data_IF_844019200774
#
_entry.id   IF_844019200774
#
_cell.length_a   1.000
_cell.length_b   1.000
_cell.length_c   1.000
_cell.angle_alpha   90.00
_cell.angle_beta   90.00
_cell.angle_gamma   90.00
#
_symmetry.space_group_name_H-M   'P 1'
#
loop_
_entity.id
_entity.type
_entity.pdbx_description
1 polymer ?
#
# COMPACT_ATOMS: atom_id res chain seq x y z
N UNK A 1 -8.06 2.76 -16.42
CA UNK A 1 -8.32 2.93 -14.73
C UNK A 1 -9.37 3.84 -14.50
N UNK A 2 -10.41 3.63 -13.60
CA UNK A 2 -12.01 4.34 -13.16
C UNK A 2 -11.25 5.95 -12.49
N UNK A 3 -12.23 7.39 -12.93
CA UNK A 3 -12.05 8.34 -12.14
C UNK A 3 -12.86 8.47 -11.18
N UNK A 4 -12.44 8.78 -10.32
CA UNK A 4 -13.47 9.22 -8.53
C UNK A 4 -12.89 10.77 -8.58
N UNK A 5 -13.61 11.21 -7.46
CA UNK A 5 -13.46 13.03 -7.26
C UNK A 5 -11.70 12.88 -6.96
N UNK A 6 -11.28 12.44 -5.67
CA UNK A 6 -10.03 12.13 -5.16
C UNK A 6 -8.84 11.29 -5.68
N UNK A 7 -9.65 10.24 -6.53
CA UNK A 7 -8.57 9.26 -7.27
C UNK A 7 -8.95 8.69 -8.52
N UNK A 8 -7.76 7.77 -8.49
CA UNK A 8 -8.28 7.17 -9.89
C UNK A 8 -7.75 4.99 -9.57
N UNK A 9 -8.60 4.77 -9.96
CA UNK A 9 -8.56 3.72 -9.48
C UNK A 9 -9.00 1.99 -10.84
N UNK A 10 -8.64 1.04 -10.13
CA UNK A 10 -8.47 -0.31 -11.26
C UNK A 10 -8.97 -1.27 -10.39
N UNK A 11 -10.05 -2.21 -10.76
CA UNK A 11 -10.42 -3.58 -10.11
C UNK A 11 -8.96 -4.76 -10.68
N UNK A 12 -8.52 -5.40 -9.61
CA UNK A 12 -7.58 -6.22 -10.10
C UNK A 12 -8.08 -7.93 -9.96
N UNK A 13 -7.47 -8.77 -10.02
CA UNK A 13 -7.71 -10.14 -9.65
C UNK A 13 -7.37 -11.18 -9.06
N UNK A 14 -6.06 -10.79 -8.15
CA UNK A 14 -5.40 -11.18 -6.94
C UNK A 14 -5.84 -10.60 -5.68
N UNK A 15 -5.23 -11.09 -4.84
CA UNK A 15 -5.97 -10.48 -2.95
C UNK A 15 -4.81 -9.68 -2.78
N UNK A 16 -4.51 -8.60 -3.61
CA UNK A 16 -3.73 -7.66 -3.49
C UNK A 16 -4.05 -6.11 -4.40
N UNK A 17 -3.76 -5.70 -3.29
CA UNK A 17 -3.96 -3.93 -3.86
C UNK A 17 -2.94 -3.22 -3.93
N UNK A 18 -2.43 -2.31 -4.61
CA UNK A 18 -1.30 -1.51 -4.53
C UNK A 18 -2.06 0.22 -4.34
N UNK A 19 -1.31 0.78 -3.47
CA UNK A 19 -1.50 2.66 -4.04
C UNK A 19 -0.77 3.33 -3.82
N UNK A 20 -0.67 4.99 -4.65
CA UNK A 20 0.23 5.91 -3.99
C UNK A 20 -1.11 6.99 -3.70
N UNK A 21 -0.92 7.03 -2.83
CA UNK A 21 -2.12 8.20 -2.24
C UNK A 21 -1.19 9.62 -2.03
N UNK A 22 -0.48 9.97 -2.90
CA UNK A 22 0.43 10.88 -2.59
C UNK A 22 1.48 11.40 -3.71
N UNK A 23 0.17 11.31 -4.73
CA UNK A 23 1.04 11.05 -6.21
C UNK A 23 0.78 12.46 -6.78
N UNK A 24 -0.43 13.58 -6.25
CA UNK A 24 -0.74 14.50 -7.17
C UNK A 24 -0.02 15.94 -6.13
N UNK A 25 0.64 16.63 -7.28
CA UNK A 25 1.28 17.92 -6.78
C UNK A 25 0.11 19.03 -6.40
N UNK A 26 0.75 20.33 -5.55
CA UNK A 26 2.17 20.12 -4.55
C UNK A 26 2.50 19.10 -3.51
N UNK A 27 3.38 18.62 -3.23
CA UNK A 27 3.87 18.13 -2.19
C UNK A 27 3.72 16.33 -2.78
N UNK A 28 3.50 16.08 -4.07
CA UNK A 28 3.87 14.95 -4.40
C UNK A 28 4.88 13.87 -3.77
N UNK A 29 4.67 12.83 -3.69
CA UNK A 29 5.46 11.70 -3.58
C UNK A 29 6.13 11.17 -4.84
N UNK A 30 6.81 11.71 -5.63
CA UNK A 30 6.97 12.05 -7.36
C UNK A 30 7.55 10.52 -7.48
N UNK A 31 6.60 10.39 -8.69
CA UNK A 31 7.13 9.09 -9.37
C UNK A 31 6.42 7.68 -8.98
N UNK A 32 5.67 7.95 -7.50
CA UNK A 32 5.05 6.25 -6.96
C UNK A 32 4.03 6.13 -8.06
N UNK A 33 3.37 7.41 -8.43
CA UNK A 33 1.95 7.20 -9.42
C UNK A 33 2.46 5.96 -10.62
N UNK A 34 3.96 5.89 -10.98
CA UNK A 34 4.18 5.54 -12.14
C UNK A 34 4.69 3.88 -12.03
N UNK A 35 5.11 3.90 -10.63
CA UNK A 35 5.83 2.84 -10.17
C UNK A 35 4.50 2.04 -9.91
N UNK A 36 3.42 2.72 -9.05
CA UNK A 36 2.15 1.41 -9.08
C UNK A 36 1.51 1.32 -10.21
N UNK A 37 1.46 2.47 -10.96
CA UNK A 37 0.89 1.80 -12.43
C UNK A 37 1.76 0.46 -13.20
N UNK A 38 2.91 0.55 -13.09
CA UNK A 38 3.77 -0.31 -13.73
C UNK A 38 3.65 -1.87 -12.77
N UNK A 39 3.54 -2.08 -11.42
CA UNK A 39 2.91 -2.90 -10.69
C UNK A 39 1.67 -3.70 -11.00
N UNK A 40 1.01 -2.70 -11.31
CA UNK A 40 -0.65 -3.07 -12.02
C UNK A 40 -0.75 -3.99 -12.70
N UNK A 41 0.02 -3.14 -13.50
CA UNK A 41 0.14 -3.65 -14.97
C UNK A 41 0.82 -5.28 -15.19
N UNK A 42 1.98 -5.02 -14.53
CA UNK A 42 2.67 -6.65 -14.68
C UNK A 42 1.63 -7.52 -14.02
N UNK A 43 0.92 -7.25 -12.59
CA UNK A 43 0.54 -8.27 -11.65
C UNK A 43 -0.87 -8.65 -12.13
N UNK A 44 -2.08 -7.51 -12.36
CA UNK A 44 -2.83 -7.40 -12.60
C UNK A 44 -3.75 -7.34 -11.00
N UNK A 45 -3.13 -7.24 -10.66
CA UNK A 45 -3.99 -6.67 -8.68
C UNK A 45 -4.60 -5.23 -8.99
N UNK A 46 -5.24 -4.91 -7.92
CA UNK A 46 -6.06 -3.60 -7.58
C UNK A 46 -5.43 -2.51 -7.36
N UNK A 47 -5.74 -1.21 -7.91
CA UNK A 47 -4.53 0.17 -7.45
C UNK A 47 -5.51 1.31 -7.61
N UNK A 48 -4.74 1.83 -6.61
CA UNK A 48 -5.60 3.72 -6.17
C UNK A 48 -4.13 4.42 -6.93
N UNK A 49 -4.38 5.57 -7.15
CA UNK A 49 -3.80 6.70 -7.86
C UNK A 49 -4.29 7.69 -6.85
N UNK A 50 -4.19 8.40 -5.79
CA UNK A 50 -4.15 9.99 -5.55
C UNK A 50 -4.65 10.93 -6.76
N UNK A 51 -5.38 11.36 -7.01
CA UNK A 51 -5.51 12.72 -8.13
C UNK A 51 -5.71 14.20 -7.09
N UNK A 52 -5.72 14.26 -6.27
CA UNK A 52 -5.72 15.77 -5.57
C UNK A 52 -4.36 15.82 -4.13
N UNK A 53 -3.79 17.00 -4.59
CA UNK A 53 -2.50 16.88 -3.48
C UNK A 53 -2.97 17.01 -2.37
N UNK A 54 -1.98 16.25 -1.28
CA UNK A 54 -2.10 16.12 0.14
C UNK A 54 -2.32 17.33 1.33
N UNK A 55 -1.81 18.43 0.57
CA UNK A 55 -2.28 19.51 1.00
C UNK A 55 -3.84 20.31 0.56
N UNK A 56 -4.72 19.75 -0.23
CA UNK A 56 -6.30 19.79 -0.23
C UNK A 56 -7.05 18.58 0.67
N UNK A 57 -6.14 17.32 0.22
CA UNK A 57 -7.20 16.10 0.73
C UNK A 57 -6.26 14.70 1.07
N UNK A 58 -5.70 14.77 2.24
CA UNK A 58 -4.94 13.56 2.65
C UNK A 58 -5.40 12.49 3.24
N UNK A 59 -5.36 11.61 2.35
CA UNK A 59 -5.89 10.11 2.08
C UNK A 59 -5.21 9.26 3.49
N UNK A 60 -4.10 9.36 3.74
CA UNK A 60 -3.29 8.75 5.00
C UNK A 60 -3.55 9.13 5.67
N UNK A 61 -4.64 9.73 6.11
CA UNK A 61 -4.63 10.55 7.69
C UNK A 61 -6.46 9.77 7.76
N UNK A 62 -6.92 10.35 9.31
CA UNK A 62 -8.53 9.89 9.58
C UNK A 62 -8.95 11.14 8.99
N UNK A 63 -10.65 10.70 8.52
CA UNK A 63 -11.43 11.67 8.22
C UNK A 63 -11.38 12.90 8.99
N UNK A 64 -12.08 13.56 8.81
CA UNK A 64 -11.46 14.90 9.48
C UNK A 64 -12.51 16.22 8.54
N UNK A 65 -12.59 17.54 8.98
CA UNK A 65 -12.99 18.55 8.53
C UNK A 65 -11.90 18.98 7.12
N UNK A 66 -12.20 18.63 6.04
CA UNK A 66 -11.90 18.97 4.54
C UNK A 66 -11.14 17.99 4.13
N UNK A 67 -11.02 16.71 4.95
CA UNK A 67 -10.74 15.30 4.36
C UNK A 67 -11.72 13.96 4.34
N UNK A 68 -12.93 14.59 5.19
CA UNK A 68 -14.03 12.85 5.02
C UNK A 68 -14.39 12.71 3.80
N UNK A 69 -14.57 13.56 2.72
CA UNK A 69 -15.14 12.75 1.87
C UNK A 69 -13.97 12.01 0.76
N UNK A 70 -12.78 12.18 0.78
CA UNK A 70 -11.69 12.37 0.42
C UNK A 70 -11.56 10.54 0.64
N UNK A 71 -11.28 10.62 2.24
CA UNK A 71 -11.10 9.29 2.91
C UNK A 71 -12.14 8.58 3.13
N UNK A 72 -13.57 9.18 2.81
CA UNK A 72 -14.68 7.68 2.35
C UNK A 72 -14.63 7.18 1.16
N UNK A 73 -14.12 7.86 0.29
CA UNK A 73 -13.87 7.84 -1.38
C UNK A 73 -12.46 6.54 -1.45
N UNK A 74 -11.87 6.70 -1.08
CA UNK A 74 -10.89 5.84 -0.39
C UNK A 74 -11.26 4.98 -0.44
N UNK A 75 -11.86 4.62 1.23
CA UNK A 75 -12.20 3.23 1.84
C UNK A 75 -13.30 2.66 1.22
N UNK A 76 -13.95 3.26 0.33
CA UNK A 76 -15.25 2.68 -0.20
C UNK A 76 -14.91 2.04 -1.58
N UNK A 77 -13.80 2.69 -2.52
CA UNK A 77 -12.77 1.66 -3.52
C UNK A 77 -12.54 0.81 -2.45
N UNK A 78 -11.61 0.66 -1.34
CA UNK A 78 -10.87 -0.59 -1.23
C UNK A 78 -12.24 -1.74 -0.75
N UNK A 79 -12.92 -1.20 0.10
CA UNK A 79 -13.98 -2.15 0.25
C UNK A 79 -15.01 -2.74 -0.51
N UNK A 80 -15.01 -2.04 -2.12
CA UNK A 80 -15.29 -2.86 -3.46
C UNK A 80 -14.18 -3.38 -4.14
N UNK A 81 -13.13 -3.58 -4.09
CA UNK A 81 -12.20 -4.49 -4.32
C UNK A 81 -12.50 -5.78 -3.73
N UNK A 82 -12.54 -5.50 -1.92
CA UNK A 82 -12.46 -6.56 -1.29
C UNK A 82 -14.00 -7.56 -1.39
N UNK A 83 -14.97 -6.83 -1.88
CA UNK A 83 -15.94 -7.72 -2.53
C UNK A 83 -16.03 -8.01 -3.85
N UNK A 84 -15.39 -7.59 -4.70
CA UNK A 84 -14.92 -8.07 -5.85
C UNK A 84 -13.67 -9.33 -6.27
N UNK A 85 -13.35 -9.46 -5.44
CA UNK A 85 -12.30 -10.68 -5.16
C UNK A 85 -12.79 -11.85 -4.12
N UNK A 86 -14.09 -11.96 -3.89
CA UNK A 86 -15.38 -12.62 -2.93
C UNK A 86 -14.36 -12.55 -1.80
N UNK A 87 -13.88 -11.59 -0.90
CA UNK A 87 -13.24 -11.84 0.29
C UNK A 87 -14.07 -11.51 1.07
N UNK A 88 -14.47 -10.62 1.27
CA UNK A 88 -15.55 -9.89 1.97
C UNK A 88 -16.74 -10.38 1.16
N UNK A 89 -17.71 -10.88 1.93
CA UNK A 89 -19.05 -11.62 1.78
C UNK A 89 -20.23 -10.17 2.54
N UNK A 90 -21.50 -9.83 1.61
CA UNK A 90 -22.08 -9.44 2.27
C UNK A 90 -22.56 -9.51 4.17
N UNK A 91 -23.00 -8.59 4.43
CA UNK A 91 -22.84 -8.68 6.29
C UNK A 91 -21.97 -9.59 6.94
N UNK A 92 -20.69 -9.39 6.42
CA UNK A 92 -19.61 -10.26 7.15
C UNK A 92 -18.48 -8.48 7.44
N UNK A 93 -18.28 -9.12 8.89
CA UNK A 93 -16.85 -7.77 9.13
C UNK A 93 -15.21 -8.15 8.88
N UNK A 94 -15.17 -9.31 8.05
CA UNK A 94 -13.84 -9.83 8.22
C UNK A 94 -13.65 -10.31 7.23
N UNK A 95 -12.15 -10.50 6.44
CA UNK A 95 -11.87 -11.06 5.59
C UNK A 95 -11.56 -12.25 5.81
N UNK A 96 -12.16 -13.37 5.33
CA UNK A 96 -11.61 -14.98 4.96
C UNK A 96 -10.48 -15.55 4.59
N UNK A 97 -9.83 -14.85 4.01
CA UNK A 97 -8.11 -14.88 3.79
C UNK A 97 -7.42 -13.74 3.19
N UNK A 98 -5.96 -14.10 3.89
CA UNK A 98 -5.22 -12.93 3.86
C UNK A 98 -5.15 -12.18 2.71
N UNK A 99 -5.12 -10.72 2.82
CA UNK A 99 -5.54 -9.65 1.87
C UNK A 99 -4.25 -8.56 2.04
N UNK A 100 -3.48 -8.29 0.73
CA UNK A 100 -2.12 -7.47 1.24
C UNK A 100 -2.33 -6.17 0.56
N UNK A 101 -2.26 -5.27 1.22
CA UNK A 101 -2.44 -3.90 0.59
C UNK A 101 -0.60 -3.16 0.76
N UNK A 102 -0.37 -2.50 0.46
CA UNK A 102 1.43 -2.29 -0.34
C UNK A 102 0.98 -0.52 -0.88
N UNK A 103 0.82 0.48 0.63
CA UNK A 103 1.54 1.86 0.30
C UNK A 103 2.30 2.36 -0.34
N UNK A 104 2.77 2.79 -1.48
CA UNK A 104 3.71 3.35 -2.16
C UNK A 104 4.18 5.08 -1.62
N UNK A 105 4.62 5.34 -1.19
CA UNK A 105 5.49 6.94 -0.73
C UNK A 105 6.48 6.85 -1.08
N UNK A 106 7.07 8.53 -0.85
CA UNK A 106 7.81 8.91 -1.33
C UNK A 106 8.80 9.52 -0.11
N UNK A 107 10.03 9.12 0.81
CA UNK A 107 10.18 9.52 1.27
C UNK A 107 12.06 10.45 0.89
N UNK A 108 12.74 11.34 1.12
CA UNK A 108 13.96 12.27 0.75
C UNK A 108 15.05 10.74 1.30
N UNK A 109 16.08 11.36 0.54
CA UNK A 109 17.21 10.30 0.72
C UNK A 109 17.94 10.30 2.17
N UNK A 110 17.18 11.31 2.72
CA UNK A 110 17.81 11.22 4.31
C UNK A 110 16.43 10.76 5.01
N UNK A 111 16.48 10.14 6.28
CA UNK A 111 17.82 9.73 6.89
C UNK A 111 18.50 8.49 6.64
N UNK A 112 17.85 7.19 5.59
CA UNK A 112 18.79 6.36 5.02
C UNK A 112 19.61 6.03 4.33
N UNK A 113 19.63 7.66 3.20
CA UNK A 113 21.06 7.30 2.36
C UNK A 113 19.56 6.86 1.04
N UNK A 114 20.67 7.60 0.07
CA UNK A 114 19.89 7.35 -1.53
C UNK A 114 19.26 5.81 -1.71
N UNK A 115 19.87 4.98 -1.18
CA UNK A 115 19.63 3.66 -1.81
C UNK A 115 19.12 2.96 -0.49
N UNK A 116 17.37 2.95 -0.47
CA UNK A 116 16.90 3.01 0.96
C UNK A 116 15.49 2.57 0.57
N UNK A 117 15.25 2.03 1.55
CA UNK A 117 13.32 1.06 1.30
C UNK A 117 12.92 1.27 2.83
N UNK A 118 12.12 1.99 3.36
CA UNK A 118 11.79 1.98 4.94
C UNK A 118 10.27 1.23 4.66
N UNK A 119 9.92 0.01 4.97
CA UNK A 119 8.72 -0.15 5.44
C UNK A 119 8.00 0.24 7.23
N UNK A 120 6.97 0.92 7.11
CA UNK A 120 6.07 1.36 8.31
C UNK A 120 4.94 0.23 8.71
N UNK A 121 4.94 -0.12 9.19
CA UNK A 121 3.71 -1.25 10.00
C UNK A 121 3.19 -0.91 11.59
N UNK A 122 3.82 -0.03 11.97
CA UNK A 122 2.74 0.78 13.61
C UNK A 122 3.52 -0.52 14.56
N UNK A 123 4.68 -0.59 14.12
CA UNK A 123 5.47 -2.02 15.17
C UNK A 123 4.50 -3.14 15.22
N UNK A 124 4.24 -3.60 13.66
CA UNK A 124 3.46 -4.71 13.48
C UNK A 124 1.92 -4.76 13.69
N UNK A 125 0.95 -3.89 14.19
CA UNK A 125 -0.14 -3.74 13.95
C UNK A 125 -0.68 -3.40 12.41
N UNK A 126 -0.58 -3.08 11.92
CA UNK A 126 -1.20 -3.12 10.17
C UNK A 126 -1.11 -4.48 10.21
N UNK A 127 -0.49 -5.38 10.02
CA UNK A 127 0.05 -6.87 9.29
C UNK A 127 -0.34 -8.24 11.09
N UNK A 128 -0.15 -9.52 9.93
CA UNK A 128 -0.38 -10.26 11.08
C UNK A 128 1.31 -10.78 11.05
N UNK A 129 1.61 -10.98 11.93
CA UNK A 129 3.25 -11.51 12.47
C UNK A 129 3.92 -12.69 11.24
N UNK A 130 2.97 -13.71 10.74
CA UNK A 130 3.36 -14.43 9.80
C UNK A 130 3.71 -13.50 8.32
N UNK A 131 2.65 -12.61 8.26
CA UNK A 131 2.45 -11.62 7.10
C UNK A 131 3.70 -10.96 6.67
N UNK A 132 3.85 -10.31 7.87
CA UNK A 132 5.04 -9.43 8.51
C UNK A 132 6.49 -9.82 8.05
N UNK A 133 6.50 -11.37 8.67
CA UNK A 133 8.11 -12.19 8.52
C UNK A 133 8.25 -12.24 6.76
N UNK A 134 6.92 -12.43 6.31
CA UNK A 134 7.03 -13.01 4.46
C UNK A 134 7.70 -11.77 3.74
N UNK A 135 6.62 -10.76 4.50
CA UNK A 135 6.87 -9.21 3.67
C UNK A 135 8.39 -9.36 3.79
N UNK A 136 9.46 -9.30 4.93
CA UNK A 136 10.20 -8.78 4.84
C UNK A 136 11.65 -9.17 4.66
N UNK A 137 11.16 -10.67 4.53
CA UNK A 137 12.11 -12.07 4.07
C UNK A 137 11.32 -11.70 2.14
N UNK A 138 10.51 -11.61 1.71
CA UNK A 138 10.38 -11.20 0.00
C UNK A 138 11.26 -10.13 -0.68
N UNK A 139 10.79 -9.11 0.14
CA UNK A 139 11.40 -7.94 -0.40
C UNK A 139 12.97 -7.80 0.15
N UNK A 140 14.10 -8.79 1.34
CA UNK A 140 15.09 -8.42 1.35
C UNK A 140 15.48 -9.16 0.20
N UNK A 141 14.64 -10.17 -0.64
CA UNK A 141 15.02 -11.02 -1.37
C UNK A 141 15.02 -10.54 -2.20
N UNK A 142 13.92 -9.85 -2.86
CA UNK A 142 13.81 -8.79 -3.96
C UNK A 142 15.04 -8.19 -4.27
N UNK A 143 15.59 -7.56 -2.98
CA UNK A 143 16.06 -6.50 -2.98
C UNK A 143 17.92 -6.65 -3.29
N UNK A 144 18.03 -7.92 -2.78
CA UNK A 144 19.54 -8.18 -2.71
C UNK A 144 19.91 -8.87 -4.27
N UNK A 145 18.40 -9.40 -5.16
CA UNK A 145 18.81 -9.29 -6.56
C UNK A 145 18.86 -8.55 -7.57
N UNK A 146 18.47 -7.19 -6.92
CA UNK A 146 18.92 -6.36 -7.78
C UNK A 146 19.97 -5.32 -7.59
N UNK A 147 20.41 -5.02 -5.99
CA UNK A 147 21.45 -4.52 -5.17
C UNK A 147 21.80 -4.46 -3.69
N UNK A 148 22.73 -5.26 -3.40
CA UNK A 148 23.30 -5.84 -1.96
C UNK A 148 23.55 -4.15 -1.37
N UNK A 149 23.14 -2.98 -2.09
CA UNK A 149 23.55 -2.07 -1.40
C UNK A 149 22.37 -0.92 -0.91
N UNK A 150 21.48 -1.42 -1.54
CA UNK A 150 19.83 -1.25 -0.88
C UNK A 150 19.35 -1.87 0.41
N UNK A 151 19.72 -0.24 1.45
CA UNK A 151 18.99 -0.98 2.97
C UNK A 151 17.26 -1.13 3.05
N UNK A 152 17.03 -1.79 3.63
CA UNK A 152 15.53 -2.08 4.03
C UNK A 152 15.52 -2.23 5.53
N UNK A 153 14.66 -1.16 6.05
CA UNK A 153 14.63 -0.60 7.18
C UNK A 153 12.98 -1.07 7.78
N UNK A 154 12.85 -1.26 8.84
CA UNK A 154 11.04 -1.22 9.22
C UNK A 154 11.26 -0.56 10.55
N UNK A 155 9.97 0.03 10.45
CA UNK A 155 9.47 0.76 12.00
C UNK A 155 10.45 1.99 12.52
N UNK A 156 11.14 2.93 11.14
CA UNK A 156 12.34 3.64 12.26
C UNK A 156 11.73 5.27 12.12
N UNK A 157 11.73 5.46 11.22
CA UNK A 157 10.95 6.98 11.04
C UNK A 157 9.68 6.88 10.25
N UNK A 158 9.17 6.49 9.51
CA UNK A 158 8.21 6.57 9.24
C UNK A 158 7.14 5.12 9.77
N UNK A 159 6.39 5.28 10.73
CA UNK A 159 6.16 3.95 11.11
C UNK A 159 5.24 3.73 10.98
N UNK A 160 4.35 4.66 10.08
CA UNK A 160 2.93 4.48 9.51
C UNK A 160 2.21 5.21 10.32
N UNK A 161 0.69 5.74 10.32
CA UNK A 161 -0.25 6.13 10.96
C UNK A 161 -1.48 5.09 10.81
N UNK A 162 -2.26 5.87 12.11
CA UNK A 162 -3.73 5.24 12.70
C UNK A 162 -4.70 5.29 11.77
N UNK A 163 -4.83 5.56 10.06
CA UNK A 163 -5.12 5.02 9.29
C UNK A 163 -5.39 3.84 8.57
N UNK A 164 -3.62 3.58 8.36
CA UNK A 164 -3.44 2.35 7.96
C UNK A 164 -3.97 1.21 8.74
N UNK A 165 -3.41 1.55 10.06
CA UNK A 165 -4.44 0.24 11.10
C UNK A 165 -5.71 0.50 11.14
N UNK A 166 -6.35 1.40 10.72
CA UNK A 166 -8.10 1.13 10.69
C UNK A 166 -8.52 0.37 9.44
N UNK A 167 -7.78 -0.05 8.49
CA UNK A 167 -8.36 -0.61 7.58
C UNK A 167 -8.36 -2.07 7.75
N UNK A 168 -7.38 -2.62 8.99
CA UNK A 168 -7.52 -3.89 9.95
C UNK A 168 -8.22 -3.84 11.19
N UNK A 169 -8.18 -2.47 12.02
CA UNK A 169 -8.71 -2.75 13.47
C UNK A 169 -10.28 -1.92 13.62
N UNK A 170 -9.97 -1.40 12.26
CA UNK A 170 -11.75 -0.20 11.78
C UNK A 170 -11.31 1.12 13.15
N UNK A 171 -12.32 2.33 12.46
CA UNK A 171 -12.46 3.34 13.26
C UNK A 171 -13.89 4.00 13.47
N UNK A 172 -14.05 3.63 14.65
CA UNK A 172 -15.59 3.90 15.14
C UNK A 172 -16.53 2.74 14.41
N UNK A 173 -18.03 3.15 14.47
CA UNK A 173 -19.41 1.82 13.80
C UNK A 173 -19.37 2.18 12.28
N UNK A 174 -18.27 3.70 11.88
CA UNK A 174 -18.97 3.51 9.73
C UNK A 174 -17.77 2.86 9.73
N UNK A 175 -16.55 2.71 10.54
CA UNK A 175 -15.34 2.03 9.48
C UNK A 175 -15.06 0.80 10.45
N UNK A 176 -15.74 -0.01 10.34
CA UNK A 176 -15.11 -1.45 11.70
C UNK A 176 -14.05 -2.15 11.09
N UNK A 177 -12.99 -1.79 10.13
CA UNK A 177 -11.86 -2.89 9.18
C UNK A 177 -12.73 -4.23 8.92
N UNK A 178 -11.25 -4.55 8.28
CA UNK A 178 -11.39 -5.62 8.34
C UNK A 178 -10.86 -6.77 8.90
N UNK A 179 -10.48 -7.10 9.72
CA UNK A 179 -10.27 -8.03 11.15
C UNK A 179 -8.25 -8.32 10.44
N UNK A 180 -8.43 -9.50 11.01
CA UNK A 180 -6.98 -10.46 11.39
C UNK A 180 -6.52 -10.46 9.59
N UNK A 181 -6.99 -10.77 8.87
CA UNK A 181 -6.78 -10.94 7.84
C UNK A 181 -6.66 -10.13 6.62
N UNK A 182 -6.83 -8.24 7.07
CA UNK A 182 -5.63 -7.33 6.16
C UNK A 182 -4.65 -7.12 6.96
N UNK A 183 -4.03 -7.13 5.60
CA UNK A 183 -2.13 -6.96 5.93
C UNK A 183 -1.61 -5.73 5.35
N UNK A 184 -1.40 -4.56 5.94
CA UNK A 184 -1.12 -3.26 5.12
C UNK A 184 0.22 -3.07 5.47
N UNK A 185 1.46 -2.24 4.64
CA UNK A 185 2.35 -2.08 4.93
C UNK A 185 2.57 -0.66 3.82
N UNK A 186 2.92 0.42 4.71
CA UNK A 186 3.31 1.79 4.08
C UNK A 186 4.98 1.61 3.80
N UNK A 187 5.22 1.76 2.48
CA UNK A 187 6.33 1.35 2.08
C UNK A 187 7.07 3.25 1.55
N UNK A 188 7.68 3.75 2.18
CA UNK A 188 8.68 4.67 1.70
C UNK A 188 10.26 4.47 1.33
N UNK A 189 10.16 4.91 -0.03
CA UNK A 189 11.24 4.43 -1.14
C UNK A 189 12.05 5.93 -1.33
N UNK A 190 13.10 5.84 -1.26
CA UNK A 190 14.30 6.84 -1.48
C UNK A 190 13.57 7.61 -2.45
N UNK A 191 14.18 8.85 -2.95
CA UNK A 191 14.04 9.42 -3.49
C UNK A 191 15.09 8.91 -5.02
N UNK A 192 16.32 8.92 -4.59
CA UNK A 192 17.51 8.68 -5.74
C UNK A 192 16.79 7.01 -6.37
N UNK A 193 16.34 6.31 -5.16
CA UNK A 193 15.48 5.15 -6.28
C UNK A 193 14.20 5.36 -7.07
N UNK A 194 13.51 6.11 -6.24
CA UNK A 194 12.11 6.42 -7.19
C UNK A 194 12.55 6.89 -8.75
N UNK A 195 13.54 7.74 -9.09
CA UNK A 195 13.72 8.75 -10.09
C UNK A 195 14.66 8.19 -11.05
N UNK A 196 15.48 7.40 -10.46
CA UNK A 196 16.97 6.38 -11.14
C UNK A 196 16.78 5.19 -11.79
N UNK A 197 15.70 5.03 -10.21
CA UNK A 197 16.02 2.77 -10.84
C UNK A 197 14.11 2.55 -9.82
N UNK A 198 13.58 2.81 -10.76
CA UNK A 198 12.41 3.07 -11.06
C UNK A 198 11.27 1.91 -11.51
N UNK A 199 12.47 1.51 -12.67
CA UNK A 199 11.79 0.11 -13.17
C UNK A 199 12.34 -1.07 -12.07
N UNK A 200 13.30 -0.98 -11.33
CA UNK A 200 13.75 -2.43 -10.72
C UNK A 200 13.15 -2.25 -9.67
N UNK A 201 12.53 -0.92 -8.80
CA UNK A 201 11.13 -1.06 -8.16
C UNK A 201 10.32 -1.58 -8.46
N UNK A 202 9.49 -1.56 -9.97
CA UNK A 202 8.42 -1.77 -10.33
C UNK A 202 8.64 -3.44 -10.22
N UNK A 203 9.77 -4.22 -10.57
CA UNK A 203 9.85 -5.50 -10.92
C UNK A 203 10.06 -6.14 -9.39
N UNK A 204 11.05 -5.75 -8.34
CA UNK A 204 10.95 -5.79 -7.14
C UNK A 204 9.34 -6.09 -6.38
N UNK A 205 8.59 -4.91 -6.47
CA UNK A 205 7.18 -5.23 -6.33
C UNK A 205 5.92 -5.99 -6.78
N UNK A 206 6.43 -6.26 -8.13
CA UNK A 206 5.72 -7.19 -8.95
C UNK A 206 6.03 -8.57 -8.75
N UNK A 207 7.28 -9.12 -8.50
CA UNK A 207 7.58 -10.41 -7.70
C UNK A 207 7.01 -10.46 -6.25
N UNK A 208 6.81 -9.54 -5.23
CA UNK A 208 6.06 -9.31 -3.97
C UNK A 208 4.85 -9.73 -3.92
N UNK A 209 4.10 -9.01 -5.40
CA UNK A 209 2.98 -9.02 -5.40
C UNK A 209 2.53 -10.58 -5.93
N UNK A 210 3.20 -11.14 -6.81
CA UNK A 210 3.39 -12.83 -7.37
C UNK A 210 3.23 -13.51 -6.52
N UNK A 211 4.45 -13.08 -5.85
CA UNK A 211 4.91 -14.21 -4.65
C UNK A 211 3.72 -14.66 -3.60
N UNK A 212 2.94 -13.13 -2.84
CA UNK A 212 1.35 -12.96 -2.32
C UNK A 212 0.30 -14.10 -2.81
N UNK A 213 -0.03 -13.94 -4.40
CA UNK A 213 -0.40 -14.22 -4.71
C UNK A 213 -0.89 -16.16 -4.76
N UNK A 214 0.52 -16.50 -4.70
CA UNK A 214 0.91 -18.04 -5.05
C UNK A 214 0.23 -18.65 -3.49
N UNK A 215 0.94 -17.68 -2.08
CA UNK A 215 0.80 -18.34 -1.02
C UNK A 215 -1.09 -18.65 -0.70
N UNK A 216 -1.48 -17.56 -1.20
CA UNK A 216 -2.79 -17.34 -0.52
C UNK A 216 -3.61 -18.32 -0.79
N UNK A 217 -3.24 -19.20 -2.53
CA UNK A 217 -3.79 -20.14 -2.73
C UNK A 217 -3.57 -21.39 -1.83
N UNK A 218 -2.98 -21.86 -1.45
CA UNK A 218 -2.01 -23.10 -0.64
C UNK A 218 -2.61 -22.82 0.53
N UNK A 219 -3.97 -24.17 0.91
CA UNK A 219 -3.86 -24.46 1.74
C UNK A 219 -2.96 -25.46 2.53
#
# INVERSE_FOLDING_TARGET
MKTGNYIKYCFGTTYCHVDAVHAASPKADQFTDEIVAGIIEKTGCAGIIGTVSRTIADLNRPPGPGNDEAVWEYRDVISQFLYNTGLLAPGTRSLAKPYLHIGIHGMKDQPHGPFSIEVGTIFGRTCSPRVNKWFGEALKTQVRGFSPDIKVVFDKHWVGNKSLAAHRWGEGRRYPGYGRNYNAFQVEISRTLREYHRQAIIDMFTAVVAEFSLMSFRR
#
